data_IF_640022693567
#
_entry.id   IF_640022693567
#
_cell.length_a   1.000
_cell.length_b   1.000
_cell.length_c   1.000
_cell.angle_alpha   90.00
_cell.angle_beta   90.00
_cell.angle_gamma   90.00
#
_symmetry.space_group_name_H-M   'P 1'
#
loop_
_entity.id
_entity.type
_entity.pdbx_description
1 polymer ?
#
# COMPACT_ATOMS: atom_id res chain seq x y z
N UNK A 1 -3.34 -3.34 -12.49
CA UNK A 1 -3.85 -4.73 -12.57
C UNK A 1 -4.36 -4.98 -11.04
N UNK A 2 -5.77 -5.40 -10.55
CA UNK A 2 -6.08 -5.52 -9.18
C UNK A 2 -5.70 -6.87 -8.87
N UNK A 3 -5.41 -6.63 -7.48
CA UNK A 3 -4.70 -8.28 -6.72
C UNK A 3 -5.43 -7.80 -5.24
N UNK A 4 -5.54 -9.15 -4.87
CA UNK A 4 -6.51 -8.84 -3.64
C UNK A 4 -5.43 -8.23 -2.27
N UNK A 5 -5.66 -7.47 -1.55
CA UNK A 5 -4.87 -6.60 -0.73
C UNK A 5 -3.71 -7.96 0.39
N UNK A 6 -4.62 -8.90 0.49
CA UNK A 6 -3.91 -10.42 1.07
C UNK A 6 -2.36 -10.71 0.29
N UNK A 7 -2.64 -10.29 -1.08
CA UNK A 7 -1.55 -11.08 -2.29
C UNK A 7 -0.75 -9.63 -2.33
N UNK A 8 -0.34 -8.56 -1.65
CA UNK A 8 0.22 -7.69 -1.94
C UNK A 8 1.80 -7.65 -1.17
N UNK A 9 2.52 -7.50 -1.49
CA UNK A 9 4.04 -8.04 -1.54
C UNK A 9 5.19 -6.45 -1.08
N UNK A 10 6.02 -6.68 -0.43
CA UNK A 10 7.29 -5.75 -0.30
C UNK A 10 7.76 -5.10 -2.01
N UNK A 11 7.65 -4.08 -2.05
CA UNK A 11 8.33 -3.38 -3.31
C UNK A 11 6.79 -3.34 -4.20
N UNK A 12 5.84 -3.63 -4.27
CA UNK A 12 4.78 -3.82 -4.79
C UNK A 12 4.48 -2.25 -4.81
N UNK A 13 4.05 -1.60 -6.14
CA UNK A 13 3.64 0.19 -6.23
C UNK A 13 1.93 -0.12 -6.40
N UNK A 14 1.20 0.03 -5.08
CA UNK A 14 0.06 0.46 -4.97
C UNK A 14 -0.69 1.75 -5.45
N UNK A 15 -2.15 1.80 -5.36
CA UNK A 15 -2.53 3.00 -5.73
C UNK A 15 -3.49 3.10 -4.38
N UNK A 16 -3.34 3.99 -3.28
CA UNK A 16 -4.31 4.31 -2.14
C UNK A 16 -4.45 5.25 -2.12
N UNK A 17 -5.35 5.80 -0.73
CA UNK A 17 -5.36 6.99 -0.59
C UNK A 17 -4.91 6.69 1.06
N UNK A 18 -3.76 8.06 0.51
CA UNK A 18 -2.81 8.41 1.68
C UNK A 18 -3.26 10.11 1.97
N UNK A 19 -3.50 10.55 3.09
CA UNK A 19 -3.97 11.78 3.51
C UNK A 19 -5.10 12.57 2.14
N UNK A 20 -6.27 11.49 2.47
CA UNK A 20 -7.37 12.18 0.99
C UNK A 20 -6.87 12.12 -0.12
N UNK A 21 -5.63 12.02 -0.15
CA UNK A 21 -5.32 11.92 -2.06
C UNK A 21 -4.90 10.37 -2.44
N UNK A 22 -5.52 10.36 -3.69
CA UNK A 22 -5.42 8.62 -4.44
C UNK A 22 -4.27 9.25 -5.14
N UNK A 23 -3.22 8.11 -4.70
CA UNK A 23 -1.51 8.40 -5.39
C UNK A 23 -0.96 6.84 -5.29
N UNK A 24 0.05 7.00 -6.24
CA UNK A 24 0.62 5.84 -6.27
C UNK A 24 1.47 5.43 -4.79
N UNK A 25 1.94 4.26 -4.45
CA UNK A 25 2.56 3.94 -3.04
C UNK A 25 3.29 2.94 -3.27
N UNK A 26 4.47 2.84 -2.70
CA UNK A 26 5.58 1.72 -2.90
C UNK A 26 5.41 1.61 -1.60
N UNK A 27 5.44 0.06 -1.54
CA UNK A 27 5.08 -1.19 -0.09
C UNK A 27 6.09 -1.10 0.02
N UNK A 28 6.94 -0.66 1.59
CA UNK A 28 7.86 -1.05 2.31
C UNK A 28 7.81 -1.91 2.95
N UNK A 29 7.02 -2.22 3.93
CA UNK A 29 6.73 -3.86 4.82
C UNK A 29 5.31 -3.94 5.03
N UNK A 30 5.02 -4.95 5.39
CA UNK A 30 3.69 -5.20 5.89
C UNK A 30 4.25 -5.53 7.77
N UNK A 31 2.98 -4.52 8.12
CA UNK A 31 3.30 -4.38 9.62
C UNK A 31 2.69 -5.31 10.54
N UNK A 32 1.31 -5.91 10.26
CA UNK A 32 0.57 -7.22 10.98
C UNK A 32 -0.43 -7.32 9.49
N UNK A 33 -1.10 -8.49 9.33
CA UNK A 33 -1.74 -9.34 8.35
C UNK A 33 -3.01 -9.44 9.82
N UNK A 34 -3.76 -8.66 10.58
CA UNK A 34 -4.33 -8.84 11.58
C UNK A 34 -5.69 -10.26 10.45
N UNK A 35 -6.71 -11.38 11.60
CA UNK A 35 -7.55 -11.19 10.74
C UNK A 35 -8.45 -11.30 9.90
N UNK A 36 -8.76 -9.88 9.88
CA UNK A 36 -9.47 -9.19 8.56
C UNK A 36 -9.18 -8.53 8.42
N UNK A 37 -7.43 -7.43 8.69
CA UNK A 37 -7.34 -6.45 7.36
C UNK A 37 -5.61 -6.48 7.58
N UNK A 38 -4.76 -6.06 6.55
CA UNK A 38 -3.50 -6.41 6.16
C UNK A 38 -3.16 -4.65 6.43
N UNK A 39 -2.27 -4.51 7.51
CA UNK A 39 -1.62 -3.38 7.67
C UNK A 39 -0.09 -3.06 7.01
N UNK A 40 -0.05 -1.98 6.32
CA UNK A 40 1.27 -1.98 5.06
C UNK A 40 1.80 -0.09 5.72
N UNK A 41 2.92 -0.51 5.89
CA UNK A 41 4.07 0.64 5.66
C UNK A 41 4.12 0.98 4.41
N UNK A 42 4.03 2.19 3.79
CA UNK A 42 4.40 2.61 2.07
C UNK A 42 5.39 4.20 2.33
N UNK A 43 5.67 4.12 0.92
CA UNK A 43 5.94 5.50 0.27
C UNK A 43 5.69 6.22 -0.21
N UNK A 44 5.35 7.12 -0.27
CA UNK A 44 4.25 8.08 -1.51
C UNK A 44 4.67 9.17 -1.93
N UNK A 45 5.88 8.90 -2.45
CA UNK A 45 6.39 9.38 -3.47
C UNK A 45 7.13 8.79 -4.31
N UNK A 46 7.48 9.09 -5.78
CA UNK A 46 7.81 8.69 -6.76
C UNK A 46 9.35 9.01 -6.78
N UNK A 47 10.05 9.88 -6.18
CA UNK A 47 11.30 10.18 -5.48
C UNK A 47 11.92 10.02 -4.42
N UNK A 48 12.98 9.22 -4.28
CA UNK A 48 13.06 8.33 -2.80
C UNK A 48 13.96 9.39 -1.80
N UNK A 49 14.28 10.85 -2.28
CA UNK A 49 14.94 11.52 -1.57
C UNK A 49 14.33 12.77 -0.29
N UNK A 50 12.86 11.85 -0.58
CA UNK A 50 11.82 12.63 0.19
C UNK A 50 10.64 11.93 0.42
N UNK A 51 11.00 10.96 0.08
CA UNK A 51 9.61 9.77 0.18
C UNK A 51 8.50 9.70 1.97
N UNK A 52 7.63 10.37 2.07
CA UNK A 52 7.10 10.41 3.36
C UNK A 52 6.94 8.81 3.62
N UNK A 53 6.78 8.12 5.17
CA UNK A 53 6.27 7.41 5.13
C UNK A 53 5.02 7.15 5.85
N UNK A 54 3.80 6.47 5.38
CA UNK A 54 2.78 6.26 5.46
C UNK A 54 2.37 5.08 5.48
N UNK A 55 1.45 4.70 6.61
CA UNK A 55 0.75 3.48 6.75
C UNK A 55 -1.02 3.65 6.36
N UNK A 56 -1.23 2.60 5.73
CA UNK A 56 -2.70 2.31 4.84
C UNK A 56 -2.76 0.68 5.34
N UNK A 57 -4.26 0.94 5.35
CA UNK A 57 -5.15 -0.70 6.16
C UNK A 57 -5.66 -0.55 4.85
N UNK A 58 -6.32 -2.02 4.74
CA UNK A 58 -7.23 -2.82 3.74
C UNK A 58 -7.68 -3.93 4.43
N UNK A 59 -8.88 -4.04 3.77
CA UNK A 59 -9.83 -5.07 4.41
C UNK A 59 -8.88 -6.29 3.78
N UNK A 60 -8.79 -7.64 4.21
CA UNK A 60 -8.00 -8.89 3.18
C UNK A 60 -8.17 -9.06 1.82
N UNK A 61 -9.94 -8.79 1.84
CA UNK A 61 -10.82 -9.33 0.62
C UNK A 61 -10.96 -8.06 -0.65
N UNK A 62 -10.32 -7.05 0.16
CA UNK A 62 -10.19 -5.38 -0.47
C UNK A 62 -9.12 -6.08 -1.81
N UNK A 63 -9.83 -5.75 -3.41
CA UNK A 63 -9.54 -5.49 -4.39
C UNK A 63 -8.43 -4.22 -4.50
N UNK A 64 -6.94 -4.19 -4.86
CA UNK A 64 -6.32 -3.06 -4.81
C UNK A 64 -5.80 -3.06 -5.98
N UNK A 65 -6.00 -1.95 -6.34
CA UNK A 65 -5.11 -1.36 -7.88
C UNK A 65 -3.33 -1.09 -7.92
N UNK A 66 -2.69 -2.16 -8.51
CA UNK A 66 -1.08 -1.97 -8.69
C UNK A 66 -1.26 -1.35 -9.75
N UNK A 67 -0.20 -0.30 -9.47
CA UNK A 67 0.34 0.46 -10.27
C UNK A 67 1.45 0.08 -11.27
N UNK A 68 1.92 0.11 -12.39
CA UNK A 68 3.35 -0.28 -13.01
C UNK A 68 3.87 0.59 -13.24
#
# INVERSE_FOLDING_TARGET
MQIQALEIQVGDRIIAYCNNKRQICTVRSIIDPDQNNITLSVFTADHYRSSILRVVRFRRDALVDLAS
#
